data_IF_631436876518
#
_entry.id   IF_631436876518
#
_cell.length_a   1.000
_cell.length_b   1.000
_cell.length_c   1.000
_cell.angle_alpha   90.00
_cell.angle_beta   90.00
_cell.angle_gamma   90.00
#
_symmetry.space_group_name_H-M   'P 1'
#
loop_
_entity.id
_entity.type
_entity.pdbx_description
1 polymer ?
#
# COMPACT_ATOMS: atom_id res chain seq x y z
N UNK A 1 12.38 29.53 -46.88
CA UNK A 1 13.46 29.49 -47.19
C UNK A 1 14.71 29.16 -45.89
N UNK A 2 15.76 28.34 -45.62
CA UNK A 2 16.34 28.20 -43.99
C UNK A 2 15.51 27.95 -42.90
N UNK A 3 15.24 26.23 -42.78
CA UNK A 3 16.05 25.41 -42.71
C UNK A 3 16.87 24.99 -41.29
N UNK A 4 17.23 24.74 -40.45
CA UNK A 4 18.28 24.80 -39.30
C UNK A 4 17.72 23.46 -38.31
N UNK A 5 17.37 22.02 -38.77
CA UNK A 5 18.96 21.42 -38.44
C UNK A 5 18.78 20.64 -37.01
N UNK A 6 18.58 19.16 -37.07
CA UNK A 6 18.22 18.34 -36.02
C UNK A 6 19.06 18.39 -35.34
N UNK A 7 19.18 18.14 -33.89
CA UNK A 7 19.71 17.22 -32.86
C UNK A 7 19.95 15.88 -32.75
N UNK A 8 20.22 14.90 -33.31
CA UNK A 8 19.57 13.39 -32.44
C UNK A 8 20.77 13.29 -31.96
N UNK A 9 20.35 12.97 -30.14
CA UNK A 9 20.81 12.24 -29.37
C UNK A 9 20.77 11.45 -29.27
N UNK A 10 22.16 10.84 -29.42
CA UNK A 10 22.46 9.30 -29.15
C UNK A 10 22.20 8.84 -28.30
N UNK A 11 21.40 7.86 -27.85
CA UNK A 11 21.73 7.04 -26.11
C UNK A 11 22.55 5.86 -26.75
N UNK A 12 23.57 5.85 -26.38
CA UNK A 12 24.88 4.75 -26.13
C UNK A 12 24.11 3.55 -25.21
N UNK A 13 23.63 2.95 -25.47
CA UNK A 13 23.96 1.01 -25.04
C UNK A 13 24.87 0.83 -24.13
N UNK A 14 24.21 0.17 -22.98
CA UNK A 14 25.82 -0.26 -22.68
C UNK A 14 24.55 -2.17 -22.38
N UNK A 15 25.33 -3.00 -22.81
CA UNK A 15 25.50 -3.98 -22.87
C UNK A 15 25.94 -4.46 -21.21
N UNK A 16 25.99 -5.07 -20.26
CA UNK A 16 26.77 -5.63 -19.34
C UNK A 16 26.75 -7.05 -19.77
N UNK A 17 27.43 -8.10 -19.44
CA UNK A 17 27.77 -9.09 -20.06
C UNK A 17 27.91 -10.06 -18.67
N UNK A 18 27.30 -11.22 -19.54
CA UNK A 18 27.03 -12.53 -18.91
C UNK A 18 28.14 -12.83 -17.97
N UNK A 19 27.57 -13.79 -16.71
CA UNK A 19 28.33 -15.01 -16.93
C UNK A 19 28.66 -15.45 -15.37
N UNK A 20 28.40 -16.52 -14.88
CA UNK A 20 29.05 -17.33 -14.13
C UNK A 20 28.61 -17.23 -12.55
N UNK A 21 27.88 -18.34 -11.76
CA UNK A 21 28.68 -19.87 -11.81
C UNK A 21 27.68 -20.86 -11.08
N UNK A 22 27.53 -22.11 -11.63
CA UNK A 22 26.75 -23.10 -11.21
C UNK A 22 27.84 -23.41 -10.05
N UNK A 23 27.17 -23.80 -9.09
CA UNK A 23 27.63 -24.49 -7.83
C UNK A 23 26.43 -25.66 -7.29
N UNK A 24 26.36 -26.66 -8.00
CA UNK A 24 26.26 -27.99 -6.84
C UNK A 24 26.60 -27.94 -5.78
N UNK A 25 25.71 -28.02 -4.64
CA UNK A 25 25.53 -28.79 -3.50
C UNK A 25 24.94 -29.90 -3.56
N UNK A 26 24.89 -31.50 -3.88
CA UNK A 26 24.38 -32.19 -3.38
C UNK A 26 24.96 -32.53 -2.04
N UNK A 27 24.65 -32.65 -0.69
CA UNK A 27 25.04 -33.49 0.15
C UNK A 27 23.72 -33.83 1.24
N UNK A 28 23.03 -34.52 1.64
CA UNK A 28 23.83 -36.21 1.61
C UNK A 28 22.35 -36.74 2.52
N UNK A 29 22.09 -38.01 1.88
CA UNK A 29 21.08 -38.90 2.51
C UNK A 29 20.88 -39.32 4.14
N UNK A 30 20.36 -39.16 4.86
CA UNK A 30 20.34 -39.62 5.96
C UNK A 30 18.94 -40.18 6.29
N UNK A 31 18.25 -41.35 5.80
CA UNK A 31 16.92 -41.64 6.47
C UNK A 31 17.05 -43.16 7.37
N UNK A 32 17.10 -42.19 8.83
CA UNK A 32 16.29 -43.34 9.52
C UNK A 32 15.43 -44.53 9.63
N UNK A 33 15.45 -46.20 10.42
CA UNK A 33 14.67 -46.84 10.55
C UNK A 33 13.25 -46.46 10.40
N UNK A 34 12.17 -47.04 9.45
CA UNK A 34 10.83 -47.15 9.97
C UNK A 34 10.49 -48.42 10.99
N UNK A 35 10.10 -47.99 12.18
CA UNK A 35 9.32 -48.30 13.07
C UNK A 35 7.84 -47.85 12.79
N UNK A 36 7.34 -48.83 12.34
CA UNK A 36 5.51 -49.16 12.57
C UNK A 36 5.75 -49.86 14.01
N UNK A 37 4.33 -50.56 14.05
CA UNK A 37 2.72 -49.55 13.69
C UNK A 37 2.13 -49.51 14.92
N UNK A 38 1.03 -48.45 15.12
CA UNK A 38 -0.79 -48.95 15.48
C UNK A 38 -1.02 -48.54 15.12
N UNK A 39 -2.36 -49.42 14.33
CA UNK A 39 -3.77 -48.59 13.81
C UNK A 39 -4.54 -48.96 15.16
N UNK A 40 -4.57 -47.37 15.93
CA UNK A 40 -5.56 -47.67 16.42
C UNK A 40 -7.18 -47.03 16.21
N UNK A 41 -7.92 -47.73 16.46
CA UNK A 41 -9.36 -48.04 15.68
C UNK A 41 -9.87 -46.71 15.61
N UNK A 42 -10.71 -46.98 15.07
CA UNK A 42 -11.58 -46.01 14.10
C UNK A 42 -12.28 -45.62 15.40
N UNK A 43 -12.24 -44.15 15.67
CA UNK A 43 -13.45 -43.33 16.14
C UNK A 43 -15.24 -43.23 15.95
N UNK A 44 -15.39 -43.76 16.25
CA UNK A 44 -17.34 -43.90 15.52
C UNK A 44 -17.84 -42.47 15.65
N UNK A 45 -17.68 -41.88 14.78
CA UNK A 45 -18.81 -40.83 14.54
C UNK A 45 -18.78 -39.85 15.73
N UNK A 46 -17.66 -38.87 15.96
CA UNK A 46 -17.55 -37.68 15.88
C UNK A 46 -18.27 -36.93 15.25
N UNK A 47 -19.65 -36.38 16.05
CA UNK A 47 -20.22 -34.80 15.26
C UNK A 47 -19.70 -34.12 14.58
N UNK A 48 -19.99 -34.55 12.98
CA UNK A 48 -19.72 -33.36 12.07
C UNK A 48 -20.06 -32.22 12.36
N UNK A 49 -18.99 -31.40 12.94
CA UNK A 49 -19.67 -29.89 13.39
C UNK A 49 -19.53 -29.15 12.19
N UNK A 50 -21.10 -28.73 11.99
CA UNK A 50 -21.60 -28.32 11.37
C UNK A 50 -20.53 -27.06 10.32
N UNK A 51 -20.22 -26.59 9.23
CA UNK A 51 -19.36 -25.86 8.59
C UNK A 51 -19.81 -24.55 9.02
N UNK A 52 -19.35 -23.39 9.75
CA UNK A 52 -20.51 -22.43 9.89
C UNK A 52 -20.47 -21.97 8.10
N UNK A 53 -21.77 -21.61 8.54
CA UNK A 53 -22.16 -20.73 7.18
C UNK A 53 -21.29 -19.41 6.79
N UNK A 54 -20.58 -19.13 5.70
CA UNK A 54 -19.90 -18.55 5.46
C UNK A 54 -20.49 -16.36 6.17
N UNK A 55 -20.12 -16.17 7.28
CA UNK A 55 -20.57 -14.79 7.46
C UNK A 55 -20.30 -13.86 6.56
N UNK A 56 -21.52 -13.21 5.89
CA UNK A 56 -21.42 -12.41 4.85
C UNK A 56 -20.54 -11.10 5.91
N UNK A 57 -19.38 -10.36 5.17
CA UNK A 57 -18.73 -9.56 5.52
C UNK A 57 -19.64 -7.96 5.83
N UNK A 58 -19.97 -7.56 6.37
CA UNK A 58 -20.77 -6.17 6.97
C UNK A 58 -19.65 -5.38 6.80
N UNK A 59 -20.32 -4.22 5.81
CA UNK A 59 -19.87 -2.98 5.10
C UNK A 59 -19.55 -1.99 6.11
N UNK A 60 -20.26 -2.36 7.31
CA UNK A 60 -20.32 -0.98 8.56
C UNK A 60 -19.09 -1.26 9.49
N UNK A 61 -18.97 -2.14 8.95
CA UNK A 61 -17.06 -2.66 9.68
C UNK A 61 -16.05 -2.37 9.29
N UNK A 62 -16.12 -1.43 7.99
CA UNK A 62 -15.19 -0.72 7.62
C UNK A 62 -14.43 0.86 8.31
N UNK A 63 -13.65 0.81 8.42
CA UNK A 63 -12.63 2.32 8.86
C UNK A 63 -13.60 3.32 8.46
N UNK A 64 -13.16 4.14 9.00
CA UNK A 64 -14.48 5.71 8.56
C UNK A 64 -12.87 6.13 7.58
N UNK A 65 -13.89 6.60 6.23
CA UNK A 65 -13.30 7.24 4.97
C UNK A 65 -12.38 8.14 5.44
N UNK A 66 -11.51 8.32 5.17
CA UNK A 66 -10.35 9.86 4.85
C UNK A 66 -11.25 10.89 4.27
N UNK A 67 -11.56 11.88 5.11
CA UNK A 67 -12.01 13.61 4.24
C UNK A 67 -10.90 13.89 3.58
N UNK A 68 -9.63 13.98 4.14
CA UNK A 68 -8.58 14.67 4.06
C UNK A 68 -7.88 14.05 3.06
N UNK A 69 -7.54 14.85 1.62
CA UNK A 69 -6.92 14.35 0.63
C UNK A 69 -4.93 14.71 0.60
N UNK A 70 -4.38 13.36 1.25
CA UNK A 70 -2.79 13.83 1.65
C UNK A 70 -2.12 14.24 -0.13
N UNK A 71 -2.89 13.41 -0.84
CA UNK A 71 -2.17 13.52 -2.23
C UNK A 71 -2.55 14.58 -3.20
N UNK A 72 -4.05 15.35 -3.37
CA UNK A 72 -4.52 16.58 -3.89
C UNK A 72 -3.68 17.79 -2.81
N UNK A 73 -3.81 17.72 -1.28
CA UNK A 73 -2.89 19.11 -0.31
C UNK A 73 -1.63 19.13 -0.90
N UNK A 74 -1.05 17.80 -1.39
CA UNK A 74 0.52 17.88 -1.57
C UNK A 74 0.38 18.42 -2.76
N UNK A 75 0.11 18.07 -3.43
CA UNK A 75 0.31 18.85 -5.39
C UNK A 75 -0.28 20.27 -4.76
N UNK A 76 -1.28 20.23 -4.22
CA UNK A 76 -1.44 22.14 -4.47
C UNK A 76 -0.38 22.79 -3.45
N UNK A 77 0.03 22.27 -2.12
CA UNK A 77 0.33 23.58 -1.50
C UNK A 77 1.83 23.12 -1.62
N UNK A 78 2.31 21.66 -1.68
CA UNK A 78 3.84 21.61 -1.36
C UNK A 78 4.53 21.34 -2.56
N UNK A 79 3.57 20.74 -3.97
CA UNK A 79 4.57 20.61 -4.92
C UNK A 79 5.28 21.51 -5.54
N UNK A 80 5.02 22.77 -5.57
CA UNK A 80 6.26 23.98 -5.75
C UNK A 80 7.71 24.08 -5.06
N UNK A 81 7.57 23.39 -4.23
CA UNK A 81 9.23 23.29 -3.89
C UNK A 81 9.64 22.00 -3.72
N UNK A 82 8.31 21.06 -3.48
CA UNK A 82 9.05 19.60 -3.40
C UNK A 82 9.03 18.88 -4.92
N UNK A 83 8.87 19.29 -6.24
CA UNK A 83 8.47 18.87 -7.09
C UNK A 83 6.93 17.85 -6.94
N UNK A 84 5.97 17.76 -8.11
CA UNK A 84 4.85 16.49 -8.28
C UNK A 84 5.14 15.66 -7.28
N UNK A 85 4.14 15.24 -5.99
CA UNK A 85 4.65 13.85 -5.42
C UNK A 85 5.27 13.68 -5.21
N UNK A 86 6.46 14.59 -4.18
CA UNK A 86 8.13 14.85 -3.55
C UNK A 86 8.59 14.52 -4.61
N UNK A 87 8.68 14.01 -6.15
CA UNK A 87 10.09 14.40 -6.61
C UNK A 87 11.23 15.15 -6.85
N UNK A 88 11.27 16.23 -6.26
CA UNK A 88 12.34 16.65 -5.77
C UNK A 88 13.17 16.43 -4.06
N UNK A 89 12.21 15.29 -4.00
CA UNK A 89 12.88 14.82 -2.42
C UNK A 89 14.40 14.37 -3.23
N UNK A 90 15.62 14.92 -2.69
CA UNK A 90 16.56 14.21 -2.76
C UNK A 90 16.97 12.96 -2.06
N UNK A 91 17.55 11.60 -2.53
CA UNK A 91 18.05 10.80 -1.84
C UNK A 91 19.08 11.39 -0.60
N UNK A 92 17.75 10.76 0.78
CA UNK A 92 18.46 10.86 1.99
C UNK A 92 17.02 11.95 2.94
N UNK A 93 16.62 12.72 2.07
CA UNK A 93 15.48 13.35 3.14
C UNK A 93 14.42 12.36 3.89
N UNK A 94 14.45 13.08 4.93
CA UNK A 94 13.81 12.11 6.19
C UNK A 94 13.95 10.94 6.76
N UNK A 95 15.32 10.34 5.86
CA UNK A 95 15.56 9.02 6.31
C UNK A 95 16.07 8.66 7.75
N UNK A 96 16.91 10.17 8.50
CA UNK A 96 16.96 9.91 9.74
C UNK A 96 16.01 9.82 10.82
N UNK A 97 15.15 10.77 10.50
CA UNK A 97 14.22 10.81 11.08
C UNK A 97 12.54 10.18 12.38
N UNK A 98 12.83 10.12 13.02
CA UNK A 98 11.69 9.39 13.71
C UNK A 98 10.46 9.62 13.42
N UNK A 99 9.61 8.88 13.85
CA UNK A 99 7.96 9.16 13.46
C UNK A 99 7.20 10.87 14.00
N UNK A 100 7.99 10.57 15.65
CA UNK A 100 7.44 12.31 15.83
C UNK A 100 8.92 12.96 14.87
N UNK A 101 9.62 13.14 14.92
CA UNK A 101 10.58 14.21 14.17
C UNK A 101 10.11 14.34 12.98
N UNK A 102 9.19 13.06 12.09
CA UNK A 102 8.80 13.71 10.35
C UNK A 102 7.35 14.54 9.99
N UNK A 103 6.18 13.99 12.05
CA UNK A 103 5.46 14.82 12.21
C UNK A 103 5.61 16.13 12.30
N UNK A 104 6.55 16.47 13.36
CA UNK A 104 6.99 17.74 13.77
C UNK A 104 7.09 18.81 12.04
N UNK A 105 8.24 17.95 11.52
CA UNK A 105 8.41 18.64 10.27
C UNK A 105 7.81 18.91 8.78
N UNK A 106 6.71 18.13 8.81
CA UNK A 106 5.44 18.31 8.18
C UNK A 106 4.53 19.63 8.55
N UNK A 107 4.05 19.19 10.06
CA UNK A 107 3.57 20.33 10.80
C UNK A 107 3.92 21.36 10.50
N UNK A 108 5.56 21.91 10.66
CA UNK A 108 6.07 23.15 10.28
C UNK A 108 6.22 23.39 8.52
N UNK A 109 6.61 22.19 8.03
CA UNK A 109 6.25 22.75 6.40
C UNK A 109 4.69 23.60 5.64
N UNK A 110 3.80 22.69 6.68
CA UNK A 110 2.48 22.76 6.21
C UNK A 110 2.16 24.18 7.01
N UNK A 111 2.13 24.61 7.93
CA UNK A 111 1.80 25.84 8.42
C UNK A 111 2.61 27.04 8.03
N UNK A 112 3.65 26.91 7.71
CA UNK A 112 5.01 28.21 7.64
C UNK A 112 4.95 28.01 5.66
N UNK A 113 5.86 27.51 4.65
CA UNK A 113 6.18 28.06 3.75
C UNK A 113 5.14 27.30 2.91
N UNK A 114 3.86 26.50 3.27
CA UNK A 114 2.40 26.20 2.39
C UNK A 114 1.96 27.22 2.69
N UNK A 115 1.29 27.84 4.22
CA UNK A 115 0.71 28.45 4.74
C UNK A 115 -0.87 27.90 5.13
N UNK A 116 -0.70 26.59 5.08
CA UNK A 116 -1.97 25.56 5.10
C UNK A 116 -1.65 24.85 6.01
N UNK A 117 -2.28 25.00 7.47
CA UNK A 117 -1.85 24.12 8.61
C UNK A 117 -2.64 22.98 8.34
N UNK A 118 -2.23 21.84 8.49
CA UNK A 118 -2.88 21.04 9.15
C UNK A 118 -3.20 20.31 10.56
N UNK A 119 -4.13 19.52 11.00
CA UNK A 119 -4.60 18.92 12.32
C UNK A 119 -4.90 17.58 12.34
N UNK A 120 -4.37 16.67 13.01
CA UNK A 120 -5.12 15.88 14.03
C UNK A 120 -4.89 14.77 12.58
N UNK A 121 -5.84 13.92 12.41
CA UNK A 121 -5.53 13.04 11.25
C UNK A 121 -5.34 13.22 9.77
N UNK A 122 -5.52 14.83 9.16
CA UNK A 122 -4.91 15.14 8.27
C UNK A 122 -3.20 15.29 8.08
N UNK A 123 -3.00 15.56 9.32
CA UNK A 123 -0.87 15.64 9.58
C UNK A 123 -1.00 14.81 9.48
N UNK A 124 -1.19 13.59 10.16
CA UNK A 124 -1.21 11.91 10.28
C UNK A 124 -1.10 11.16 8.93
N UNK A 125 -2.36 11.46 8.31
CA UNK A 125 -1.83 10.81 6.37
C UNK A 125 -1.29 11.62 5.63
N UNK A 126 -0.74 13.02 5.70
CA UNK A 126 0.46 14.02 5.41
C UNK A 126 2.08 13.00 5.49
N UNK A 127 2.17 12.75 6.86
CA UNK A 127 2.94 11.96 7.86
C UNK A 127 3.59 10.63 6.96
N UNK A 128 2.19 10.12 6.83
CA UNK A 128 2.18 8.67 6.76
C UNK A 128 2.60 8.68 4.60
N UNK A 129 2.04 9.77 4.15
CA UNK A 129 2.31 9.81 2.67
C UNK A 129 3.86 9.96 2.45
N UNK A 130 4.89 10.85 3.41
CA UNK A 130 5.83 11.05 3.32
C UNK A 130 6.42 10.29 4.14
N UNK A 131 6.16 9.31 4.49
CA UNK A 131 6.95 8.02 4.82
C UNK A 131 6.36 7.11 3.56
N UNK A 132 5.50 6.60 2.98
CA UNK A 132 5.77 6.02 1.30
C UNK A 132 6.65 6.57 0.56
N UNK A 133 7.24 8.00 0.39
CA UNK A 133 8.16 8.57 -0.86
C UNK A 133 9.52 8.12 0.15
N UNK A 134 9.60 8.08 1.54
CA UNK A 134 11.27 7.71 1.86
C UNK A 134 10.77 6.15 2.15
N UNK A 135 9.71 5.24 2.25
CA UNK A 135 10.27 3.72 2.03
C UNK A 135 10.30 3.23 0.55
N UNK A 136 9.92 4.08 -0.54
CA UNK A 136 9.84 3.92 -2.11
C UNK A 136 8.53 3.49 -2.39
N UNK A 137 7.79 3.29 -1.99
CA UNK A 137 5.98 2.24 -1.65
C UNK A 137 4.99 3.32 -2.48
N UNK A 138 3.92 2.61 -2.80
CA UNK A 138 2.91 3.33 -3.26
C UNK A 138 2.14 3.87 -1.78
N UNK A 139 1.45 5.04 -1.75
CA UNK A 139 0.90 5.69 -1.23
C UNK A 139 -0.58 5.04 -1.22
N UNK A 140 -1.58 4.36 -0.39
CA UNK A 140 -2.69 4.29 -0.68
C UNK A 140 -4.07 4.83 0.03
N UNK A 141 -5.19 5.07 0.19
CA UNK A 141 -6.17 5.77 1.18
C UNK A 141 -7.41 5.67 0.35
N UNK A 142 -8.53 5.12 1.38
CA UNK A 142 -9.50 5.19 1.46
C UNK A 142 -10.12 6.50 1.63
N UNK A 143 -11.02 7.25 0.89
CA UNK A 143 -11.50 8.66 0.64
C UNK A 143 -12.85 8.40 1.43
N UNK A 144 -13.31 7.19 0.46
CA UNK A 144 -15.09 7.87 0.34
C UNK A 144 -15.74 5.79 -0.15
N UNK A 145 -16.93 5.74 0.05
CA UNK A 145 -17.94 4.72 -0.02
C UNK A 145 -19.36 4.94 -0.22
N UNK A 146 -19.89 5.35 -1.35
CA UNK A 146 -21.28 6.00 -1.78
C UNK A 146 -22.03 5.00 -2.68
N UNK A 147 -22.79 4.35 -2.22
CA UNK A 147 -23.82 3.52 -3.43
C UNK A 147 -23.54 2.45 -3.61
N UNK A 148 -22.48 1.67 -3.40
CA UNK A 148 -21.14 0.19 -3.43
C UNK A 148 -19.90 1.00 -4.47
N UNK A 149 -20.14 2.09 -4.42
CA UNK A 149 -18.53 2.78 -4.98
C UNK A 149 -17.77 3.18 -3.72
N UNK A 150 -16.45 2.26 -4.04
CA UNK A 150 -15.23 2.55 -3.19
C UNK A 150 -14.40 3.79 -3.80
N UNK A 151 -13.64 4.66 -3.26
CA UNK A 151 -13.31 5.90 -4.13
C UNK A 151 -11.95 6.02 -3.10
N UNK A 152 -10.85 6.78 -3.27
CA UNK A 152 -10.04 7.15 -2.57
C UNK A 152 -8.78 7.71 -3.30
N UNK A 153 -7.87 8.05 -2.84
CA UNK A 153 -6.06 8.55 -3.60
C UNK A 153 -5.41 7.36 -3.74
N UNK A 154 -4.38 7.56 -4.88
CA UNK A 154 -3.09 6.77 -4.94
C UNK A 154 -1.95 7.23 -5.59
N UNK A 155 -0.67 7.02 -5.14
CA UNK A 155 0.43 7.85 -5.72
C UNK A 155 0.26 7.56 -7.68
N UNK A 156 0.52 8.20 -7.88
CA UNK A 156 0.25 8.46 -9.80
C UNK A 156 1.16 7.32 -9.94
N UNK A 157 0.97 6.85 -10.80
CA UNK A 157 1.66 5.20 -11.81
C UNK A 157 0.79 4.09 -11.30
N UNK A 158 0.24 4.01 -10.14
CA UNK A 158 -0.34 2.68 -9.17
C UNK A 158 -1.35 2.26 -10.13
N UNK A 159 -1.43 0.90 -9.51
CA UNK A 159 -2.63 0.07 -9.52
C UNK A 159 -3.19 0.18 -8.27
N UNK A 160 -4.62 -0.43 -8.31
CA UNK A 160 -5.38 -0.48 -7.45
C UNK A 160 -6.04 -1.36 -7.35
N UNK A 161 -6.43 -2.57 -6.38
CA UNK A 161 -7.43 -3.67 -6.62
C UNK A 161 -7.85 -4.02 -5.19
N UNK A 162 -8.87 -4.29 -4.75
CA UNK A 162 -9.86 -4.79 -3.80
C UNK A 162 -9.31 -6.63 -3.61
N UNK A 163 -8.77 -6.72 -3.30
CA UNK A 163 -8.52 -8.24 -3.13
C UNK A 163 -8.73 -8.99 -2.03
N UNK A 164 -9.67 -10.14 -1.67
CA UNK A 164 -10.23 -11.13 -1.15
C UNK A 164 -9.30 -12.67 -1.03
N UNK A 165 -10.28 -13.82 -0.61
CA UNK A 165 -9.66 -15.25 -0.45
C UNK A 165 -10.10 -15.73 -1.58
N UNK A 166 -10.73 -15.74 -2.56
CA UNK A 166 -11.76 -15.86 -3.45
C UNK A 166 -11.57 -15.34 -4.75
N UNK A 167 -11.14 -14.12 -4.49
CA UNK A 167 -11.04 -13.08 -5.67
C UNK A 167 -10.58 -11.40 -5.26
N UNK A 168 -10.36 -10.56 -6.71
CA UNK A 168 -10.14 -9.43 -6.87
C UNK A 168 -11.13 -8.95 -7.74
N UNK A 169 -11.08 -7.34 -7.35
CA UNK A 169 -11.78 -6.18 -8.35
C UNK A 169 -10.21 -5.23 -8.60
N UNK A 170 -10.16 -5.04 -10.21
CA UNK A 170 -9.45 -4.03 -10.04
C UNK A 170 -10.09 -2.68 -10.48
N UNK A 171 -9.01 -1.82 -9.49
CA UNK A 171 -10.15 -0.35 -9.19
C UNK A 171 -9.67 0.32 -10.59
N UNK A 172 -10.65 1.27 -11.55
CA UNK A 172 -10.23 2.59 -12.27
C UNK A 172 -9.36 3.68 -11.34
N UNK A 173 -7.90 3.61 -12.29
CA UNK A 173 -7.23 4.80 -11.83
C UNK A 173 -7.35 5.99 -12.88
N UNK A 174 -7.62 7.15 -12.47
CA UNK A 174 -6.95 8.40 -13.36
C UNK A 174 -6.33 9.56 -12.31
N UNK A 175 -5.18 9.78 -13.42
CA UNK A 175 -4.32 10.42 -11.90
C UNK A 175 -3.67 9.73 -10.70
N UNK A 176 -4.01 10.51 -9.37
CA UNK A 176 -3.92 10.44 -8.11
C UNK A 176 -5.28 9.26 -7.80
N UNK A 177 -6.37 9.61 -8.41
CA UNK A 177 -7.68 9.58 -8.03
C UNK A 177 -8.06 7.89 -8.46
N UNK A 178 -8.73 7.22 -7.40
CA UNK A 178 -9.05 6.01 -8.12
C UNK A 178 -10.44 5.43 -7.66
N UNK A 179 -11.29 4.55 -8.39
CA UNK A 179 -12.91 4.30 -7.85
C UNK A 179 -12.94 2.44 -8.47
N UNK A 180 -13.55 2.22 -7.47
CA UNK A 180 -14.03 0.67 -7.73
C UNK A 180 -15.68 -0.23 -7.42
N UNK A 181 -15.97 0.08 -8.29
CA UNK A 181 -17.41 -0.65 -8.14
C UNK A 181 -17.26 -2.14 -6.81
N UNK A 182 -18.07 -2.14 -6.12
CA UNK A 182 -18.35 -3.28 -5.33
C UNK A 182 -18.99 -4.68 -5.40
N UNK A 183 -18.94 -5.47 -5.38
CA UNK A 183 -19.90 -6.64 -5.58
C UNK A 183 -20.59 -6.75 -4.53
N UNK A 184 -21.54 -6.99 -5.11
CA UNK A 184 -23.02 -7.45 -4.46
C UNK A 184 -22.80 -7.93 -2.96
N UNK A 185 -22.07 -8.77 -3.29
CA UNK A 185 -21.61 -9.59 -1.58
C UNK A 185 -19.74 -9.44 -1.68
N UNK A 186 -19.39 -9.76 -0.45
CA UNK A 186 -17.92 -9.84 -0.45
C UNK A 186 -17.44 -10.81 0.77
N UNK A 187 -17.53 -12.48 0.17
CA UNK A 187 -17.15 -13.35 1.22
C UNK A 187 -16.22 -12.93 2.39
N UNK A 188 -15.21 -12.22 2.42
CA UNK A 188 -14.70 -12.08 3.51
C UNK A 188 -13.82 -10.62 3.61
N UNK A 189 -13.02 -10.41 4.50
CA UNK A 189 -12.63 -9.16 4.74
C UNK A 189 -11.55 -8.95 3.67
N UNK A 190 -11.94 -7.75 3.06
CA UNK A 190 -11.16 -7.28 1.86
C UNK A 190 -10.11 -6.66 2.45
N UNK A 191 -8.65 -6.41 1.32
CA UNK A 191 -7.74 -5.59 1.78
C UNK A 191 -7.77 -4.63 0.06
N UNK A 192 -7.23 -3.62 0.64
CA UNK A 192 -6.83 -2.60 -0.87
C UNK A 192 -5.38 -2.62 -0.93
N UNK A 193 -4.71 -3.47 -1.96
CA UNK A 193 -3.59 -2.90 -2.68
C UNK A 193 -3.90 -2.40 -3.49
N UNK A 194 -2.29 -1.25 -3.38
CA UNK A 194 -1.62 -0.84 -3.93
C UNK A 194 -0.38 -1.42 -4.85
N UNK A 195 0.07 -1.31 -5.84
CA UNK A 195 1.31 -2.01 -6.84
C UNK A 195 2.02 -0.59 -7.39
N UNK A 196 3.19 -0.45 -7.45
CA UNK A 196 3.90 0.64 -8.76
C UNK A 196 5.07 -0.06 -8.47
N UNK A 197 5.72 0.20 -10.00
CA UNK A 197 6.92 -0.07 -10.22
C UNK A 197 7.82 -1.63 -9.11
N UNK A 198 6.99 -2.69 -9.27
CA UNK A 198 7.34 -3.59 -8.79
C UNK A 198 6.97 -3.78 -6.99
N UNK A 199 6.94 -2.56 -6.38
CA UNK A 199 6.47 -2.53 -4.66
C UNK A 199 5.04 -2.43 -4.60
N UNK A 200 4.78 -2.88 -3.48
CA UNK A 200 3.29 -3.53 -3.17
C UNK A 200 3.33 -2.48 -1.68
N UNK A 201 2.06 -1.99 -1.73
CA UNK A 201 1.59 -1.88 -0.19
C UNK A 201 -0.32 -2.31 0.16
N UNK A 202 -0.10 -2.28 1.49
CA UNK A 202 -1.68 -3.16 1.60
C UNK A 202 -1.79 -2.32 2.41
N UNK A 203 -3.32 -2.09 2.98
CA UNK A 203 -4.17 -1.34 3.38
C UNK A 203 -5.39 -2.22 3.73
N UNK A 204 -5.21 -2.26 5.76
CA UNK A 204 -6.24 -2.95 6.44
C UNK A 204 -7.77 -2.32 6.34
N UNK A 205 -8.67 -1.94 5.71
CA UNK A 205 -9.58 -1.45 5.60
C UNK A 205 -10.52 -1.76 6.98
N UNK A 206 -10.58 -2.60 8.01
CA UNK A 206 -10.90 -2.65 9.43
C UNK A 206 -10.45 -1.66 10.04
N UNK A 207 -8.80 -1.37 10.06
CA UNK A 207 -7.57 -0.61 10.92
C UNK A 207 -7.52 0.38 10.80
N UNK A 208 -7.71 1.03 9.10
CA UNK A 208 -6.71 2.68 8.96
C UNK A 208 -7.54 3.02 7.49
N UNK A 209 -7.73 4.50 7.54
CA UNK A 209 -8.09 4.62 6.35
C UNK A 209 -7.07 5.08 5.32
N UNK A 210 -5.88 4.93 5.54
CA UNK A 210 -4.79 5.10 4.75
C UNK A 210 -3.48 4.20 5.27
N UNK A 211 -2.71 3.79 3.95
CA UNK A 211 -1.14 3.19 4.48
C UNK A 211 -0.13 3.78 5.61
N UNK A 212 0.99 3.40 5.50
CA UNK A 212 1.78 3.96 5.99
C UNK A 212 1.82 4.98 7.41
N UNK A 213 0.68 4.64 8.29
CA UNK A 213 0.57 5.29 9.05
C UNK A 213 0.52 4.05 10.44
N UNK A 214 1.56 5.20 11.32
CA UNK A 214 1.72 3.89 12.19
C UNK A 214 0.92 3.26 13.17
N UNK A 215 0.43 2.01 12.82
CA UNK A 215 -0.37 2.14 13.46
C UNK A 215 -0.69 1.85 14.83
N UNK A 216 -1.67 2.49 14.98
CA UNK A 216 -1.75 3.59 16.09
C UNK A 216 -1.93 2.50 17.47
N UNK A 217 -0.92 3.04 17.89
CA UNK A 217 -0.52 2.74 19.20
C UNK A 217 -1.86 2.79 20.41
N UNK A 218 -2.60 1.56 20.31
CA UNK A 218 -3.88 1.39 20.64
C UNK A 218 -3.71 1.97 22.23
N UNK A 219 -4.21 3.40 22.07
CA UNK A 219 -3.57 4.00 23.24
C UNK A 219 -4.92 3.01 24.58
N UNK A 220 -5.00 2.05 24.71
CA UNK A 220 -5.81 1.41 25.71
C UNK A 220 -6.39 2.92 26.81
N UNK A 221 -7.25 2.87 26.40
CA UNK A 221 -8.15 4.11 27.32
C UNK A 221 -8.53 3.45 28.58
N UNK A 222 -7.38 4.32 29.42
CA UNK A 222 -7.37 3.88 31.17
C UNK A 222 -8.74 3.53 31.42
#
# INVERSE_FOLDING_TARGET
MKSGSSTLIRWRGWLCVAGWLSLLFAVGCDRGPLEGPRVDEPDPAGERSAVPEPVAFEMDSLVSPLEHQPLEYFDFYCARCHGPWGDFYGDGFGGHLTDDGLEEIVAEMAAGPAGAPLEEDALAAQVAFHRSLLAGEPFLVFGGLSEGVMSGEVRPGSTVRLAWSEGEVVAEVTGHRWRLNLPESLPAVPRLVAEREGSQTELDLQRTSFSHGAARRSVLRP
#
